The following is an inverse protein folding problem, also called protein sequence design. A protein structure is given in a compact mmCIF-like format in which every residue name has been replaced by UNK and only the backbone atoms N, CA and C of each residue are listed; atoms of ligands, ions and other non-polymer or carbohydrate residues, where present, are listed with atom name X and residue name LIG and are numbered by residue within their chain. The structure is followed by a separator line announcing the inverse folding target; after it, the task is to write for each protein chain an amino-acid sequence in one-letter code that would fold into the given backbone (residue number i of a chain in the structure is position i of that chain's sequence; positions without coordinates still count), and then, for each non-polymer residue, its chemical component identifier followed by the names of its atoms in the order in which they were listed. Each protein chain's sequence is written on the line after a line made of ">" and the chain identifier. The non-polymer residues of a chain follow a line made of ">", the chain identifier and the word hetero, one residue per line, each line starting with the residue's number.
data_IF_663530872186
#
_entry.id   IF_663530872186
#
_cell.length_a   1.000
_cell.length_b   1.000
_cell.length_c   1.000
_cell.angle_alpha   90.00
_cell.angle_beta   90.00
_cell.angle_gamma   90.00
#
_symmetry.space_group_name_H-M   'P 1'
#
loop_
_entity.id
_entity.type
_entity.pdbx_description
1 polymer ?
#
# COMPACT_ATOMS: atom_id res chain seq x y z
N UNK A 1 7.32 4.38 -2.59
CA UNK A 1 6.17 3.77 -1.73
C UNK A 1 6.56 2.27 -1.40
N UNK A 2 6.24 1.35 -2.25
CA UNK A 2 6.91 0.20 -1.72
C UNK A 2 7.69 -0.18 -0.50
N UNK A 3 8.74 1.14 -0.81
CA UNK A 3 10.20 1.21 -0.12
C UNK A 3 9.92 1.85 1.02
N UNK A 4 8.56 2.30 1.16
CA UNK A 4 8.16 3.06 2.34
C UNK A 4 7.24 2.14 3.18
N UNK A 5 6.64 1.28 2.72
CA UNK A 5 5.70 0.26 3.10
C UNK A 5 6.73 -0.82 4.21
N UNK A 6 7.91 -1.03 3.37
CA UNK A 6 9.15 -2.24 3.30
C UNK A 6 10.04 -1.34 4.33
N UNK A 7 9.75 -0.13 4.96
CA UNK A 7 10.60 0.47 5.67
C UNK A 7 10.08 0.18 7.42
N UNK A 8 8.58 -0.51 7.28
CA UNK A 8 8.40 -0.78 8.68
C UNK A 8 8.86 -1.53 9.35
N UNK A 9 9.65 -1.39 10.53
CA UNK A 9 10.55 -1.69 11.81
C UNK A 9 9.82 -1.60 13.41
N UNK A 10 8.28 -2.18 13.12
CA UNK A 10 7.82 -1.87 14.64
C UNK A 10 7.36 -0.20 14.90
N UNK A 11 7.40 0.31 14.03
CA UNK A 11 7.55 1.60 14.58
C UNK A 11 5.94 1.84 15.10
N UNK A 12 5.66 2.75 15.71
CA UNK A 12 4.22 3.17 16.83
C UNK A 12 3.35 3.45 15.68
N UNK A 13 1.91 2.74 15.87
CA UNK A 13 0.93 3.29 15.00
C UNK A 13 0.14 3.71 15.97
N UNK A 14 -0.53 4.90 15.78
CA UNK A 14 -1.73 5.34 16.44
C UNK A 14 -3.08 5.56 15.63
N UNK A 15 -3.74 4.51 16.08
CA UNK A 15 -4.97 4.78 15.50
C UNK A 15 -5.84 5.86 15.80
N UNK A 16 -6.65 6.17 14.64
CA UNK A 16 -7.34 7.88 14.72
C UNK A 16 -9.03 7.30 14.82
N UNK A 17 -9.38 6.41 13.68
CA UNK A 17 -10.68 6.42 13.98
C UNK A 17 -10.82 5.87 12.01
N UNK A 18 -11.74 4.78 12.01
CA UNK A 18 -12.43 4.62 10.83
C UNK A 18 -13.96 5.06 10.20
N UNK A 19 -13.64 5.30 8.94
CA UNK A 19 -15.47 5.36 8.47
C UNK A 19 -15.83 4.26 7.68
N UNK A 20 -17.55 3.92 8.13
CA UNK A 20 -17.98 2.70 7.81
C UNK A 20 -18.73 3.50 6.13
N UNK A 21 -19.08 2.59 5.00
CA UNK A 21 -19.73 2.96 3.86
C UNK A 21 -21.06 2.38 4.35
N UNK A 22 -22.03 3.35 3.88
CA UNK A 22 -23.47 3.33 3.95
C UNK A 22 -24.19 1.68 3.87
N UNK A 23 -23.32 0.44 3.08
CA UNK A 23 -23.87 -0.30 3.72
C UNK A 23 -23.00 -1.48 4.10
N UNK A 24 -21.99 -0.87 4.31
CA UNK A 24 -20.95 -1.40 5.71
C UNK A 24 -20.10 -2.61 4.93
N UNK A 25 -19.86 -2.74 4.05
CA UNK A 25 -19.18 -3.67 3.22
C UNK A 25 -17.71 -3.18 3.35
N UNK A 26 -17.54 -1.38 3.37
CA UNK A 26 -16.08 -1.09 2.74
C UNK A 26 -15.82 -0.19 4.29
N UNK A 27 -14.63 0.01 4.64
CA UNK A 27 -14.23 1.09 5.66
C UNK A 27 -12.91 2.33 5.03
N UNK A 28 -13.05 3.03 5.76
CA UNK A 28 -11.49 3.54 5.37
C UNK A 28 -11.23 3.90 6.92
N UNK A 29 -10.18 3.13 7.03
CA UNK A 29 -9.25 3.11 8.87
C UNK A 29 -8.13 3.99 8.73
N UNK A 30 -8.50 5.12 9.65
CA UNK A 30 -7.46 6.60 9.82
C UNK A 30 -6.12 5.76 10.45
N UNK A 31 -4.84 5.95 10.10
CA UNK A 31 -4.03 6.10 11.54
C UNK A 31 -2.63 7.07 11.56
N UNK A 32 -1.88 6.96 12.74
CA UNK A 32 -0.78 7.84 12.47
C UNK A 32 0.45 6.93 12.41
N UNK A 33 1.18 6.76 11.68
CA UNK A 33 2.77 5.94 11.90
C UNK A 33 3.91 6.80 12.75
N UNK A 34 4.31 6.55 13.58
CA UNK A 34 5.56 7.66 13.75
C UNK A 34 6.44 6.95 13.51
N UNK A 35 7.08 7.07 12.60
CA UNK A 35 8.69 6.93 11.12
C UNK A 35 9.94 6.72 12.05
N UNK A 36 10.95 5.93 12.72
CA UNK A 36 11.93 6.07 13.28
C UNK A 36 12.59 7.52 13.55
N UNK A 37 12.30 8.18 12.42
CA UNK A 37 12.73 9.57 13.02
C UNK A 37 12.18 10.85 13.26
N UNK A 38 11.13 10.08 14.27
CA UNK A 38 10.27 10.98 14.70
C UNK A 38 8.80 11.68 14.38
N UNK A 39 9.26 11.45 13.03
CA UNK A 39 8.01 12.08 11.73
C UNK A 39 6.47 11.20 11.81
N UNK A 40 5.10 12.33 12.33
CA UNK A 40 4.56 11.01 12.13
C UNK A 40 3.72 11.36 10.81
N UNK A 41 3.07 10.12 10.03
CA UNK A 41 2.79 9.82 9.21
C UNK A 41 1.56 9.35 8.90
N UNK A 42 0.66 10.57 8.34
CA UNK A 42 -0.71 9.98 8.02
C UNK A 42 -0.94 8.74 7.48
N UNK A 43 -1.34 7.59 7.86
CA UNK A 43 -2.10 6.14 6.97
C UNK A 43 -2.88 5.99 7.08
N UNK A 44 -3.59 6.11 6.00
CA UNK A 44 -5.39 5.30 5.91
C UNK A 44 -5.67 3.60 4.98
N UNK A 45 -6.34 3.32 5.88
CA UNK A 45 -6.29 1.63 4.75
C UNK A 45 -7.56 1.74 4.48
N UNK A 46 -8.20 1.58 2.97
CA UNK A 46 -9.29 1.25 2.60
C UNK A 46 -9.75 -0.25 2.34
N UNK A 47 -10.64 -0.60 2.91
CA UNK A 47 -10.66 -1.75 3.18
C UNK A 47 -12.13 -2.57 2.74
N UNK A 48 -12.21 -4.05 2.04
CA UNK A 48 -13.74 -4.13 1.76
C UNK A 48 -13.96 -5.45 2.68
N UNK A 49 -15.08 -5.81 3.31
CA UNK A 49 -15.57 -7.34 3.62
C UNK A 49 -16.11 -8.54 2.40
N UNK A 50 -15.06 -9.17 2.43
CA UNK A 50 -14.89 -10.31 1.66
C UNK A 50 -14.79 -11.46 2.38
N UNK A 51 -16.16 -12.26 2.15
CA UNK A 51 -16.77 -13.68 3.15
C UNK A 51 -16.08 -13.62 4.80
N UNK A 52 -16.67 -12.15 5.03
CA UNK A 52 -16.98 -12.23 6.24
C UNK A 52 -15.53 -11.51 7.09
N UNK A 53 -14.83 -10.97 6.47
CA UNK A 53 -13.43 -10.70 6.52
C UNK A 53 -13.21 -9.49 6.19
N UNK A 54 -12.46 -8.94 7.02
CA UNK A 54 -11.65 -6.87 6.33
C UNK A 54 -10.65 -7.47 5.41
N UNK A 55 -10.61 -6.86 4.51
CA UNK A 55 -9.44 -7.22 4.29
C UNK A 55 -8.91 -5.70 3.30
N UNK A 56 -7.82 -5.52 3.28
CA UNK A 56 -7.05 -3.81 2.74
C UNK A 56 -7.26 -4.24 1.73
N UNK A 57 -7.56 -2.97 0.40
CA UNK A 57 -7.35 -3.50 -0.90
C UNK A 57 -6.38 -2.17 -1.40
N UNK A 58 -6.51 -1.06 -0.55
CA UNK A 58 -5.79 0.35 -0.62
C UNK A 58 -5.02 1.10 0.39
N UNK A 59 -3.68 0.92 0.26
CA UNK A 59 -3.11 2.30 1.36
C UNK A 59 -2.92 3.52 0.78
N UNK A 60 -3.20 4.10 1.74
CA UNK A 60 -3.00 6.04 1.08
C UNK A 60 -2.22 6.60 2.43
N UNK A 61 -0.92 6.78 1.45
CA UNK A 61 0.08 6.94 2.50
C UNK A 61 0.36 8.66 2.13
N UNK A 62 -0.19 9.69 3.34
CA UNK A 62 0.45 11.16 2.90
C UNK A 62 -0.68 11.83 1.97
N UNK A 63 -2.29 10.96 2.01
CA UNK A 63 -3.53 11.54 1.18
C UNK A 63 -2.50 10.69 -0.65
N UNK A 64 -1.80 10.29 -0.65
CA UNK A 64 -1.35 8.85 -2.01
C UNK A 64 -1.84 8.00 -1.87
N UNK A 65 -2.55 7.30 -2.87
CA UNK A 65 -3.02 6.15 -2.97
C UNK A 65 -2.12 5.09 -3.83
N UNK A 66 -1.66 4.52 -3.06
CA UNK A 66 -1.02 3.04 -3.50
C UNK A 66 -1.37 2.74 -4.84
N UNK A 67 -2.55 2.64 -5.03
CA UNK A 67 -3.19 1.70 -6.13
C UNK A 67 -3.54 2.95 -7.42
N UNK A 68 -3.73 3.78 -6.93
CA UNK A 68 -3.72 4.80 -8.22
C UNK A 68 -2.02 5.24 -8.47
N UNK A 69 -1.49 5.54 -7.72
CA UNK A 69 -0.20 5.56 -7.96
C UNK A 69 0.80 4.40 -8.92
N UNK A 70 0.63 3.24 -8.70
CA UNK A 70 1.09 1.76 -9.98
C UNK A 70 0.37 1.87 -10.90
N UNK A 71 -1.39 2.60 -10.88
CA UNK A 71 -2.09 2.62 -12.02
C UNK A 71 -1.36 2.97 -13.01
N UNK A 72 -1.11 4.83 -12.65
CA UNK A 72 -0.23 5.91 -13.69
C UNK A 72 0.54 5.55 -14.20
N UNK A 73 1.52 4.74 -13.56
CA UNK A 73 3.06 3.94 -13.91
C UNK A 73 2.74 3.32 -14.96
N UNK A 74 1.73 2.00 -14.74
CA UNK A 74 1.40 0.37 -15.54
C UNK A 74 0.87 1.71 -16.86
N UNK A 75 0.10 2.57 -16.77
CA UNK A 75 -1.37 3.17 -17.86
C UNK A 75 0.11 3.42 -18.79
N UNK A 76 1.14 4.34 -18.74
CA UNK A 76 2.25 4.91 -19.38
C UNK A 76 3.43 3.60 -19.57
N UNK A 77 3.78 2.20 -19.74
CA UNK A 77 3.54 1.11 -19.86
C UNK A 77 2.98 0.54 -20.51
N UNK A 78 1.54 0.54 -20.67
CA UNK A 78 0.80 -0.08 -21.44
C UNK A 78 -0.11 0.56 -22.90
N UNK A 79 0.26 2.07 -22.59
CA UNK A 79 0.36 2.53 -23.87
C UNK A 79 1.45 2.55 -25.11
N UNK A 80 2.74 1.99 -24.74
CA UNK A 80 3.71 1.91 -25.30
C UNK A 80 4.30 0.38 -25.57
N UNK A 81 3.43 -0.23 -25.02
CA UNK A 81 3.59 -1.78 -25.05
C UNK A 81 3.12 -2.76 -24.85
N UNK A 82 3.04 -4.06 -24.22
CA UNK A 82 2.34 -5.34 -24.53
C UNK A 82 2.18 -5.85 -22.82
N UNK A 83 0.45 -6.16 -22.16
CA UNK A 83 0.69 -6.60 -21.04
C UNK A 83 1.31 -7.55 -20.75
N UNK A 84 1.74 -8.30 -20.92
CA UNK A 84 2.92 -9.26 -20.51
C UNK A 84 4.71 -8.73 -19.86
N UNK A 85 4.75 -7.66 -20.79
CA UNK A 85 6.07 -6.60 -20.35
C UNK A 85 5.89 -6.00 -18.96
N UNK A 86 4.58 -5.84 -18.77
CA UNK A 86 4.00 -4.80 -17.21
C UNK A 86 4.04 -6.09 -16.48
N UNK A 87 3.47 -7.24 -17.14
CA UNK A 87 3.69 -8.48 -15.99
C UNK A 87 4.82 -8.87 -15.59
N UNK A 88 6.01 -8.72 -16.57
CA UNK A 88 7.80 -9.17 -16.40
C UNK A 88 8.02 -7.95 -15.46
N UNK A 89 7.50 -7.02 -15.74
CA UNK A 89 8.33 -5.83 -14.73
C UNK A 89 7.68 -5.75 -13.24
N UNK A 90 6.55 -5.97 -13.08
CA UNK A 90 5.98 -6.65 -11.30
C UNK A 90 6.85 -7.73 -10.74
N UNK A 91 6.89 -9.09 -11.70
CA UNK A 91 7.30 -10.12 -11.34
C UNK A 91 9.11 -9.67 -10.76
N UNK A 92 9.72 -8.86 -11.99
CA UNK A 92 10.88 -8.42 -11.64
C UNK A 92 11.49 -7.77 -10.80
N UNK A 93 10.37 -6.77 -10.23
CA UNK A 93 10.45 -5.90 -9.21
C UNK A 93 10.43 -6.80 -7.24
N UNK A 94 8.87 -7.39 -7.79
CA UNK A 94 8.78 -8.03 -6.84
C UNK A 94 9.86 -9.15 -5.84
N UNK A 95 10.75 -9.80 -7.11
CA UNK A 95 11.68 -10.81 -6.39
C UNK A 95 12.88 -9.47 -6.14
N UNK A 96 13.03 -8.51 -6.47
CA UNK A 96 14.20 -7.62 -6.21
C UNK A 96 13.70 -7.16 -4.60
N UNK A 97 12.39 -7.09 -4.55
CA UNK A 97 11.97 -6.67 -2.80
C UNK A 97 12.34 -7.73 -1.99
N UNK A 98 11.78 -8.95 -2.52
CA UNK A 98 12.11 -10.40 -1.75
C UNK A 98 13.59 -9.92 -1.16
N UNK A 99 14.39 -10.37 -2.31
CA UNK A 99 16.07 -9.61 -1.79
C UNK A 99 16.15 -8.80 -1.19
N UNK A 100 15.80 -7.79 -1.07
CA UNK A 100 16.34 -6.80 -0.13
C UNK A 100 15.89 -6.56 1.32
N UNK A 101 14.28 -8.25 1.36
CA UNK A 101 13.97 -8.21 2.62
C UNK A 101 14.66 -9.25 3.58
N UNK A 102 15.25 -10.57 2.79
CA UNK A 102 16.41 -11.16 2.71
C UNK A 102 17.66 -11.06 3.16
N UNK A 103 18.14 -9.95 2.62
CA UNK A 103 19.71 -9.21 2.91
C UNK A 103 19.44 -8.53 4.12
N UNK A 104 18.45 -8.00 5.08
CA UNK A 104 18.20 -7.24 6.33
C UNK A 104 18.75 -8.38 7.31
N UNK A 105 19.77 -8.17 8.35
CA UNK A 105 20.32 -9.02 9.44
C UNK A 105 19.11 -8.83 10.35
#
# INVERSE_FOLDING_TARGET
>A
YLNSVQGYNGEKVDYVGEKLSPKGDRAEVSTIVTASSGKAIPVSYRMMLKNGKWVAYDVIIENVSLIKNYRSQFKEILLKGNPEELIKRVGEKAAEADKQTAKRP
#
